data_IF_495917552239
#
_entry.id   IF_495917552239
#
_cell.length_a   1.000
_cell.length_b   1.000
_cell.length_c   1.000
_cell.angle_alpha   90.00
_cell.angle_beta   90.00
_cell.angle_gamma   90.00
#
_symmetry.space_group_name_H-M   'P 1'
#
loop_
_entity.id
_entity.type
_entity.pdbx_description
1 polymer ?
#
# COMPACT_ATOMS: atom_id res chain seq x y z
N UNK A 1 41.21 -11.98 -30.89
CA UNK A 1 41.18 -11.72 -29.18
C UNK A 1 39.93 -11.09 -28.99
N UNK A 2 39.42 -11.45 -28.32
CA UNK A 2 38.44 -11.45 -27.47
C UNK A 2 37.70 -9.73 -27.08
N UNK A 3 36.50 -9.24 -27.63
CA UNK A 3 35.67 -8.35 -27.41
C UNK A 3 34.87 -8.81 -25.86
N UNK A 4 35.55 -8.05 -24.99
CA UNK A 4 34.97 -8.69 -24.11
C UNK A 4 33.49 -7.63 -23.84
N UNK A 5 32.20 -7.74 -24.27
CA UNK A 5 31.28 -6.81 -23.75
C UNK A 5 30.71 -7.73 -22.55
N UNK A 6 31.44 -7.09 -21.75
CA UNK A 6 31.19 -7.48 -20.28
C UNK A 6 29.57 -6.78 -20.08
N UNK A 7 28.44 -7.72 -20.19
CA UNK A 7 27.53 -7.11 -20.09
C UNK A 7 26.98 -6.07 -18.80
N UNK A 8 26.60 -5.13 -18.56
CA UNK A 8 26.19 -4.25 -17.54
C UNK A 8 25.30 -4.79 -16.48
N UNK A 9 25.55 -5.59 -15.81
CA UNK A 9 24.42 -5.81 -14.93
C UNK A 9 24.34 -5.14 -13.94
N UNK A 10 23.31 -4.48 -14.13
CA UNK A 10 23.20 -2.78 -13.16
C UNK A 10 22.74 -3.14 -11.40
N UNK A 11 23.87 -3.36 -11.13
CA UNK A 11 24.51 -3.62 -9.83
C UNK A 11 22.97 -2.76 -8.94
N UNK A 12 22.22 -2.90 -7.76
CA UNK A 12 21.91 -1.60 -7.17
C UNK A 12 23.08 -0.72 -6.86
N UNK A 13 22.52 0.55 -7.01
CA UNK A 13 23.12 1.67 -6.68
C UNK A 13 23.03 1.95 -5.53
N UNK A 14 24.03 1.77 -4.83
CA UNK A 14 24.48 2.34 -3.55
C UNK A 14 24.06 3.41 -3.39
N UNK A 15 23.58 3.46 -1.88
CA UNK A 15 23.32 4.96 -1.45
C UNK A 15 23.94 6.17 -1.62
N UNK A 16 25.17 6.37 -1.05
CA UNK A 16 25.96 6.66 -1.05
C UNK A 16 26.44 7.19 -2.90
N UNK A 17 26.36 6.23 -3.58
CA UNK A 17 26.84 6.60 -4.80
C UNK A 17 25.56 7.50 -6.09
N UNK A 18 23.99 6.95 -5.58
CA UNK A 18 23.30 7.80 -6.05
C UNK A 18 23.06 9.27 -5.25
N UNK A 19 23.42 9.28 -3.74
CA UNK A 19 23.72 10.62 -3.38
C UNK A 19 24.63 11.47 -4.28
N UNK A 20 25.93 10.91 -4.28
CA UNK A 20 26.88 10.97 -5.21
C UNK A 20 26.52 11.65 -6.49
N UNK A 21 25.30 11.71 -7.70
CA UNK A 21 25.16 12.11 -8.69
C UNK A 21 24.23 12.97 -8.51
N UNK A 22 23.82 13.33 -7.41
CA UNK A 22 22.84 15.08 -7.20
C UNK A 22 23.37 15.87 -7.32
N UNK A 23 23.57 17.16 -7.11
CA UNK A 23 23.88 18.52 -6.93
C UNK A 23 23.91 18.46 -5.69
N UNK A 24 24.88 19.56 -5.47
CA UNK A 24 24.84 19.68 -3.29
C UNK A 24 24.41 20.18 -2.64
N UNK A 25 22.99 20.87 -3.18
CA UNK A 25 22.01 21.14 -2.52
C UNK A 25 20.88 20.11 -2.42
N UNK A 26 20.76 19.08 -3.51
CA UNK A 26 19.84 17.89 -2.86
C UNK A 26 20.41 16.83 -2.37
N UNK A 27 22.52 16.80 -2.42
CA UNK A 27 22.54 16.36 -1.61
C UNK A 27 22.41 16.66 0.16
N UNK A 28 22.12 18.07 0.55
CA UNK A 28 22.13 18.34 1.33
C UNK A 28 20.77 18.07 2.06
N UNK A 29 19.66 18.56 1.07
CA UNK A 29 18.46 18.11 1.53
C UNK A 29 18.06 16.36 1.75
N UNK A 30 18.82 15.59 0.87
CA UNK A 30 18.67 14.38 0.63
C UNK A 30 19.44 13.85 2.24
N UNK A 31 20.35 14.70 3.03
CA UNK A 31 21.15 14.35 4.74
C UNK A 31 19.84 15.08 5.45
N UNK A 32 19.61 16.51 5.36
CA UNK A 32 18.47 16.66 6.49
C UNK A 32 16.99 16.19 5.92
N UNK A 33 16.58 15.45 5.27
CA UNK A 33 15.27 15.19 5.21
C UNK A 33 15.24 13.51 5.04
N UNK A 34 16.25 12.88 5.43
CA UNK A 34 15.93 11.46 5.38
C UNK A 34 15.16 10.71 6.05
N UNK A 35 15.34 11.37 7.53
CA UNK A 35 14.32 11.27 8.82
C UNK A 35 12.82 11.12 8.23
N UNK A 36 12.25 12.49 7.86
CA UNK A 36 10.87 12.55 7.43
C UNK A 36 10.49 11.80 6.46
N UNK A 37 11.21 11.67 5.18
CA UNK A 37 10.70 11.08 4.19
C UNK A 37 10.46 9.58 4.54
N UNK A 38 11.44 9.01 5.26
CA UNK A 38 11.47 7.37 5.60
C UNK A 38 10.43 7.35 6.65
N UNK A 39 10.47 8.18 7.75
CA UNK A 39 9.22 8.11 8.26
C UNK A 39 7.62 7.85 7.35
N UNK A 40 8.11 8.94 6.81
CA UNK A 40 6.65 9.19 6.36
C UNK A 40 6.15 7.71 5.33
N UNK A 41 7.08 7.60 4.60
CA UNK A 41 6.73 6.43 3.55
C UNK A 41 6.55 5.17 4.07
N UNK A 42 7.18 4.84 5.82
CA UNK A 42 6.64 3.85 6.65
C UNK A 42 5.20 4.05 6.77
N UNK A 43 4.80 5.22 7.30
CA UNK A 43 3.38 5.19 8.16
C UNK A 43 2.24 5.43 6.68
N UNK A 44 2.91 5.86 5.51
CA UNK A 44 1.79 5.66 4.53
C UNK A 44 1.41 4.13 4.24
N UNK A 45 2.48 3.59 4.23
CA UNK A 45 2.41 1.69 3.77
C UNK A 45 1.60 1.21 5.16
N UNK A 46 1.75 1.43 6.63
CA UNK A 46 0.99 1.35 7.36
C UNK A 46 -0.21 1.34 7.50
N UNK A 47 -0.51 2.61 7.16
CA UNK A 47 -2.05 3.26 6.44
C UNK A 47 -2.48 2.64 5.74
N UNK A 48 -2.15 2.42 4.02
CA UNK A 48 -2.89 1.54 3.28
C UNK A 48 -3.00 0.06 3.97
N UNK A 49 -2.42 -0.38 4.74
CA UNK A 49 -2.42 -1.93 4.96
C UNK A 49 -4.05 -2.05 5.96
N UNK A 50 -3.83 -1.13 6.67
CA UNK A 50 -5.33 -0.79 7.99
C UNK A 50 -6.10 -0.45 6.83
N UNK A 51 -6.19 0.82 6.04
CA UNK A 51 -7.35 0.91 4.64
C UNK A 51 -7.80 -0.19 3.86
N UNK A 52 -7.29 -1.39 4.14
CA UNK A 52 -6.97 -2.48 2.99
C UNK A 52 -7.97 -3.53 4.14
N UNK A 53 -7.65 -3.38 5.53
CA UNK A 53 -8.55 -4.23 6.17
C UNK A 53 -9.54 -3.27 6.82
N UNK A 54 -9.77 -2.72 7.14
CA UNK A 54 -11.39 -1.81 7.39
C UNK A 54 -12.37 -2.20 6.19
N UNK A 55 -11.60 -1.95 4.93
CA UNK A 55 -12.67 -1.94 3.89
C UNK A 55 -12.92 -3.53 3.37
N UNK A 56 -12.30 -4.13 3.95
CA UNK A 56 -12.14 -5.74 3.59
C UNK A 56 -13.69 -5.88 4.96
N UNK A 57 -13.77 -5.40 6.36
CA UNK A 57 -14.56 -5.44 7.51
C UNK A 57 -15.60 -4.67 7.12
N UNK A 58 -15.85 -3.39 6.32
CA UNK A 58 -17.22 -2.94 5.89
C UNK A 58 -17.71 -3.69 4.93
N UNK A 59 -17.35 -3.99 3.92
CA UNK A 59 -17.62 -5.31 2.92
C UNK A 59 -18.38 -6.43 3.95
N UNK A 60 -18.06 -7.05 4.59
CA UNK A 60 -18.46 -8.02 5.38
C UNK A 60 -19.49 -7.56 6.04
N UNK A 61 -19.61 -6.31 6.88
CA UNK A 61 -20.75 -5.67 7.64
C UNK A 61 -21.71 -5.88 6.77
N UNK A 62 -21.59 -5.13 5.48
CA UNK A 62 -22.57 -4.78 4.64
C UNK A 62 -23.46 -5.96 3.86
N UNK A 63 -22.47 -6.75 3.57
CA UNK A 63 -23.02 -8.13 3.18
C UNK A 63 -24.39 -8.75 4.72
N UNK A 64 -23.62 -8.76 5.92
CA UNK A 64 -24.16 -9.12 6.67
C UNK A 64 -25.84 -8.44 6.85
N UNK A 65 -25.67 -6.62 6.71
CA UNK A 65 -27.18 -6.43 6.77
C UNK A 65 -27.88 -6.64 5.65
N UNK A 66 -27.26 -7.01 4.24
CA UNK A 66 -28.12 -7.32 3.39
C UNK A 66 -28.86 -8.52 3.59
N UNK A 67 -28.04 -9.65 4.26
CA UNK A 67 -28.58 -10.58 4.27
C UNK A 67 -29.63 -10.67 5.40
N UNK A 68 -29.32 -10.01 6.43
CA UNK A 68 -30.09 -9.97 7.49
C UNK A 68 -31.70 -8.91 6.85
N UNK A 69 -31.50 -8.12 6.31
CA UNK A 69 -32.64 -7.68 4.91
C UNK A 69 -33.73 -8.64 4.77
N UNK A 70 -32.84 -9.22 3.95
CA UNK A 70 -32.95 -10.42 2.95
C UNK A 70 -34.12 -12.19 3.83
N UNK A 71 -33.29 -11.81 5.14
CA UNK A 71 -34.33 -12.92 5.90
C UNK A 71 -35.90 -12.43 6.87
N UNK A 72 -35.63 -10.90 6.67
CA UNK A 72 -37.02 -10.87 7.07
C UNK A 72 -38.16 -11.28 6.32
N UNK A 73 -38.55 -12.58 5.80
CA UNK A 73 -39.70 -12.91 5.35
C UNK A 73 -40.60 -13.39 7.03
N UNK A 74 -41.59 -12.18 6.54
CA UNK A 74 -42.74 -12.45 7.17
C UNK A 74 -43.26 -13.30 6.72
N UNK A 75 -43.85 -15.05 7.88
CA UNK A 75 -44.32 -16.00 7.61
C UNK A 75 -45.71 -15.48 6.80
N UNK A 76 -46.20 -15.93 5.82
CA UNK A 76 -47.33 -15.82 4.85
C UNK A 76 -48.38 -15.86 5.85
N UNK A 77 -49.39 -15.11 6.57
CA UNK A 77 -50.45 -15.20 7.38
C UNK A 77 -51.18 -16.29 6.91
N UNK A 78 -50.94 -17.56 7.75
CA UNK A 78 -52.21 -18.46 7.27
C UNK A 78 -53.45 -18.08 7.82
N UNK A 79 -53.96 -17.45 6.53
CA UNK A 79 -55.57 -17.48 6.64
C UNK A 79 -56.34 -18.74 6.88
N UNK A 80 -57.20 -18.00 8.21
CA UNK A 80 -58.46 -18.83 8.12
C UNK A 80 -58.86 -19.39 7.10
N UNK A 81 -59.82 -20.42 6.88
CA UNK A 81 -61.09 -20.93 7.47
C UNK A 81 -61.22 -22.48 7.28
#
# INVERSE_FOLDING_TARGET
MTTSSSSAASRPLTRSEWVSTLPPWRRLLAMLNWRPVYDIEQRTKQLEIENKRLAALESRLDALLLNADSSSQTPPATGSN
#
